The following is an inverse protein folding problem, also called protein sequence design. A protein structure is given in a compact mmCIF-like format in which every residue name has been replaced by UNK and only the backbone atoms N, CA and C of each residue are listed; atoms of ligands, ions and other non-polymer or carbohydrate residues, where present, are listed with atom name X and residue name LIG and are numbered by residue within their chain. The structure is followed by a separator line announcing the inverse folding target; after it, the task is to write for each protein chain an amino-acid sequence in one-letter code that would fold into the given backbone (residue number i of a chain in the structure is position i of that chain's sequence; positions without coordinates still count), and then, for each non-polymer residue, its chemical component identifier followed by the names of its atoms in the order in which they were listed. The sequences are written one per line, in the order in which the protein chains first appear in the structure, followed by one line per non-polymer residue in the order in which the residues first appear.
data_IF_044368139876
#
_entry.id   IF_044368139876
#
_cell.length_a   1.000
_cell.length_b   1.000
_cell.length_c   1.000
_cell.angle_alpha   90.00
_cell.angle_beta   90.00
_cell.angle_gamma   90.00
#
_symmetry.space_group_name_H-M   'P 1'
#
loop_
_entity.id
_entity.type
_entity.pdbx_description
1 polymer ?
#
# COMPACT_ATOMS: atom_id res chain seq x y z
N UNK A 1 -13.62 -14.24 -74.57
CA UNK A 1 -13.58 -13.47 -73.00
C UNK A 1 -12.94 -14.53 -72.51
N UNK A 2 -11.65 -14.64 -72.05
CA UNK A 2 -10.71 -15.25 -71.33
C UNK A 2 -9.14 -15.07 -70.47
N UNK A 3 -9.38 -13.66 -69.94
CA UNK A 3 -8.47 -12.75 -69.55
C UNK A 3 -9.13 -12.69 -67.92
N UNK A 4 -9.68 -13.51 -66.84
CA UNK A 4 -9.84 -13.47 -65.33
C UNK A 4 -10.08 -15.01 -64.82
N UNK A 5 -9.25 -14.85 -63.60
CA UNK A 5 -8.99 -16.54 -62.99
C UNK A 5 -7.85 -16.96 -63.04
N UNK A 6 -6.76 -16.30 -63.15
CA UNK A 6 -5.46 -16.90 -62.37
C UNK A 6 -5.13 -15.96 -61.39
N UNK A 7 -6.05 -15.84 -60.05
CA UNK A 7 -5.63 -15.03 -58.63
C UNK A 7 -4.91 -16.57 -58.00
N UNK A 8 -3.56 -16.74 -58.17
CA UNK A 8 -2.51 -17.35 -57.68
C UNK A 8 -3.07 -17.11 -56.34
N UNK A 9 -3.31 -18.07 -55.85
CA UNK A 9 -3.87 -17.78 -54.09
C UNK A 9 -2.37 -16.98 -53.39
N UNK A 10 -2.81 -16.24 -52.81
CA UNK A 10 -1.57 -15.53 -51.84
C UNK A 10 -0.92 -16.43 -50.98
N UNK A 11 0.11 -17.13 -50.90
CA UNK A 11 0.48 -18.09 -50.45
C UNK A 11 0.87 -17.19 -48.85
N UNK A 12 -0.15 -17.15 -48.25
CA UNK A 12 0.42 -16.27 -46.62
C UNK A 12 1.77 -17.35 -45.95
N UNK A 13 2.69 -16.65 -46.18
CA UNK A 13 3.92 -17.29 -45.91
C UNK A 13 3.70 -17.64 -44.02
N UNK A 14 3.99 -19.07 -44.29
CA UNK A 14 3.78 -19.41 -42.56
C UNK A 14 4.54 -19.03 -41.89
N UNK A 15 5.89 -18.31 -42.13
CA UNK A 15 7.20 -17.23 -41.42
C UNK A 15 6.43 -16.39 -40.85
N UNK A 16 5.50 -15.58 -41.65
CA UNK A 16 5.37 -14.55 -41.45
C UNK A 16 4.13 -14.79 -39.95
N UNK A 17 3.46 -15.70 -40.12
CA UNK A 17 2.56 -16.22 -38.95
C UNK A 17 3.27 -16.17 -37.76
N UNK A 18 4.08 -17.12 -37.90
CA UNK A 18 5.23 -17.50 -36.95
C UNK A 18 5.91 -15.98 -36.22
N UNK A 19 6.37 -15.31 -36.77
CA UNK A 19 7.03 -13.98 -36.87
C UNK A 19 5.68 -13.33 -35.55
N UNK A 20 4.73 -13.11 -35.96
CA UNK A 20 3.76 -12.15 -35.49
C UNK A 20 3.54 -13.30 -34.21
N UNK A 21 3.30 -14.38 -33.88
CA UNK A 21 2.82 -15.03 -33.43
C UNK A 21 4.08 -14.54 -31.90
N UNK A 22 5.68 -15.63 -32.27
CA UNK A 22 6.68 -14.68 -31.50
C UNK A 22 6.68 -13.11 -31.04
N UNK A 23 6.04 -12.61 -31.80
CA UNK A 23 5.79 -11.05 -30.86
C UNK A 23 4.89 -10.60 -30.19
N UNK A 24 3.96 -11.53 -30.27
CA UNK A 24 2.91 -11.54 -29.51
C UNK A 24 3.02 -11.71 -28.35
N UNK A 25 4.00 -13.03 -28.06
CA UNK A 25 4.32 -13.80 -26.63
C UNK A 25 5.53 -12.81 -26.29
N UNK A 26 6.61 -11.66 -26.81
CA UNK A 26 7.36 -10.83 -26.36
C UNK A 26 6.52 -9.88 -25.05
N UNK A 27 5.28 -9.37 -25.62
CA UNK A 27 4.63 -8.76 -25.08
C UNK A 27 3.86 -9.03 -23.89
N UNK A 28 4.60 -10.36 -23.16
CA UNK A 28 3.77 -11.25 -22.08
C UNK A 28 4.81 -11.04 -20.87
N UNK A 29 5.80 -10.20 -21.14
CA UNK A 29 6.48 -9.83 -19.86
C UNK A 29 5.49 -8.72 -18.80
N UNK A 30 4.75 -9.29 -17.78
CA UNK A 30 4.47 -7.99 -17.03
C UNK A 30 5.04 -8.13 -16.06
N UNK A 31 5.96 -6.30 -15.75
CA UNK A 31 6.21 -6.28 -14.50
C UNK A 31 5.32 -6.07 -13.54
N UNK A 32 5.38 -6.29 -11.88
CA UNK A 32 5.07 -6.44 -10.90
C UNK A 32 4.48 -5.20 -10.78
N UNK A 33 3.19 -4.40 -10.28
CA UNK A 33 3.05 -3.18 -10.12
C UNK A 33 3.75 -1.80 -8.94
N UNK A 34 3.98 -0.97 -9.58
CA UNK A 34 5.14 0.21 -9.36
C UNK A 34 4.74 0.32 -7.55
N UNK A 35 3.62 0.45 -7.18
CA UNK A 35 3.26 0.18 -5.68
C UNK A 35 3.08 -0.67 -5.18
N UNK A 36 3.94 -1.18 -4.14
CA UNK A 36 3.76 -2.18 -3.00
C UNK A 36 2.70 -1.45 -2.07
N UNK A 37 2.09 -2.32 -1.39
CA UNK A 37 1.64 -2.53 0.25
C UNK A 37 3.04 -2.91 1.44
N UNK A 38 2.93 -2.10 1.97
CA UNK A 38 4.08 -2.17 3.40
C UNK A 38 2.92 -2.15 4.67
N UNK A 39 3.19 -2.93 5.60
CA UNK A 39 2.59 -2.78 6.86
C UNK A 39 3.47 -1.38 7.59
N UNK A 40 2.24 -0.77 8.59
CA UNK A 40 3.25 0.49 9.06
C UNK A 40 2.55 -0.17 10.65
N UNK A 41 4.50 0.08 11.39
CA UNK A 41 4.73 -0.02 12.70
C UNK A 41 4.62 1.57 13.04
N UNK A 42 4.83 1.71 14.66
CA UNK A 42 5.37 2.70 15.18
C UNK A 42 6.19 2.75 16.67
N UNK A 43 6.55 3.23 16.99
CA UNK A 43 7.77 3.66 18.20
C UNK A 43 7.16 5.15 18.89
N UNK A 44 6.92 5.10 19.55
CA UNK A 44 6.21 6.11 20.69
C UNK A 44 8.35 6.65 21.66
N UNK A 45 8.81 7.05 21.86
CA UNK A 45 10.08 7.25 22.87
C UNK A 45 9.67 8.50 23.61
N UNK A 46 8.53 9.00 23.81
CA UNK A 46 7.83 10.24 24.52
C UNK A 46 7.25 10.10 25.62
N UNK A 47 6.48 10.42 26.83
CA UNK A 47 5.98 10.41 27.55
C UNK A 47 4.33 10.78 27.67
N UNK A 48 3.93 11.12 26.40
CA UNK A 48 2.54 11.37 25.76
C UNK A 48 2.06 10.36 25.34
N UNK A 49 0.76 10.20 24.89
CA UNK A 49 0.25 8.92 23.95
C UNK A 49 0.32 9.30 22.42
N UNK A 50 0.43 9.17 21.69
CA UNK A 50 0.28 9.13 20.45
C UNK A 50 -1.01 8.66 19.81
N UNK A 51 -2.40 9.41 19.73
CA UNK A 51 -3.78 9.47 20.02
C UNK A 51 -3.49 8.42 18.35
N UNK A 52 -3.34 9.01 17.55
CA UNK A 52 -3.09 8.84 16.19
C UNK A 52 -1.56 9.14 15.51
N UNK A 53 -1.83 8.36 14.48
CA UNK A 53 -0.88 8.58 13.32
C UNK A 53 -1.08 7.95 12.08
N UNK A 54 -0.38 8.62 11.34
CA UNK A 54 -0.03 8.15 9.57
C UNK A 54 0.76 8.40 8.64
N UNK A 55 0.98 7.22 7.47
CA UNK A 55 2.19 7.50 6.76
C UNK A 55 1.45 7.57 5.57
N UNK A 56 1.96 8.94 4.91
CA UNK A 56 1.13 9.11 3.45
C UNK A 56 -0.44 8.81 3.25
N UNK A 57 -0.93 9.19 4.55
CA UNK A 57 -2.51 9.19 5.09
C UNK A 57 -2.79 7.42 5.39
N UNK A 58 -1.94 6.30 5.01
CA UNK A 58 -2.40 4.94 5.65
C UNK A 58 -1.83 5.28 7.58
N UNK A 59 -3.24 5.15 8.08
CA UNK A 59 -3.24 5.00 9.79
C UNK A 59 -2.24 3.64 10.48
N UNK A 60 -2.00 3.90 10.65
CA UNK A 60 -0.85 2.99 12.11
C UNK A 60 -1.73 3.15 13.84
N UNK A 61 -1.19 1.70 14.71
CA UNK A 61 -1.78 1.62 15.74
C UNK A 61 -1.61 3.21 16.72
N UNK A 62 -2.26 3.20 17.79
CA UNK A 62 -2.30 4.07 18.77
C UNK A 62 -0.68 3.71 19.54
N UNK A 63 -0.28 4.78 19.95
CA UNK A 63 1.10 4.33 20.44
C UNK A 63 0.81 4.63 22.25
N UNK A 64 1.04 3.97 23.20
CA UNK A 64 1.17 4.21 24.30
C UNK A 64 3.15 5.26 24.58
N UNK A 65 2.80 5.54 25.62
CA UNK A 65 4.29 6.38 26.26
C UNK A 65 5.34 4.94 26.35
N UNK A 66 6.31 5.33 25.80
CA UNK A 66 7.52 4.31 25.95
C UNK A 66 6.99 3.12 25.10
N UNK A 67 6.39 2.78 24.01
CA UNK A 67 6.03 1.63 23.87
C UNK A 67 5.59 1.56 21.89
N UNK A 68 6.11 0.59 21.50
CA UNK A 68 5.66 0.45 20.48
C UNK A 68 6.28 -0.87 20.10
N UNK A 69 6.20 -1.44 18.67
CA UNK A 69 6.39 -2.98 18.22
C UNK A 69 5.50 -4.04 18.44
N UNK A 70 4.22 -3.18 19.25
CA UNK A 70 3.20 -4.16 19.75
C UNK A 70 2.34 -5.04 18.52
N UNK A 71 2.65 -4.62 17.09
CA UNK A 71 1.88 -4.74 15.72
C UNK A 71 2.17 -3.87 14.64
N UNK A 72 1.28 -4.43 13.75
CA UNK A 72 1.38 -3.57 12.16
C UNK A 72 0.21 -3.20 11.76
N UNK A 73 -0.16 -2.34 11.04
CA UNK A 73 -1.71 -1.96 10.46
C UNK A 73 -1.55 -2.47 8.69
N UNK A 74 -1.94 -2.63 8.01
CA UNK A 74 -2.05 -3.00 6.70
C UNK A 74 -1.88 -1.89 5.67
N UNK A 75 -1.76 -1.79 4.67
CA UNK A 75 -2.58 -1.02 3.89
C UNK A 75 -1.54 0.40 3.82
N UNK A 76 -0.39 0.71 4.38
CA UNK A 76 0.30 1.41 3.55
C UNK A 76 0.90 1.48 2.01
N UNK A 77 1.49 1.88 1.21
CA UNK A 77 1.50 2.56 0.48
C UNK A 77 3.31 2.78 -0.22
N UNK A 78 3.89 2.01 -1.14
CA UNK A 78 5.35 2.79 -1.24
C UNK A 78 6.01 2.44 -2.42
N UNK A 79 6.22 3.12 -3.46
CA UNK A 79 6.98 2.61 -4.82
C UNK A 79 8.12 1.42 -4.38
N UNK A 80 7.73 0.62 -5.49
CA UNK A 80 8.67 -1.12 -5.24
C UNK A 80 9.89 -0.91 -4.82
N UNK A 81 10.32 0.63 -6.24
CA UNK A 81 11.96 0.95 -6.12
C UNK A 81 12.32 2.07 -5.46
N UNK A 82 12.89 2.52 -4.79
CA UNK A 82 13.38 3.25 -4.34
C UNK A 82 14.47 4.40 -5.34
N UNK A 83 13.91 5.26 -4.88
CA UNK A 83 14.99 6.24 -5.69
C UNK A 83 15.20 7.69 -4.94
N UNK A 84 16.33 8.73 -5.14
CA UNK A 84 16.68 9.14 -4.37
C UNK A 84 15.62 10.53 -4.34
N UNK A 85 15.54 11.48 -3.84
CA UNK A 85 14.00 12.25 -3.13
C UNK A 85 12.59 11.87 -2.66
N UNK A 86 12.61 9.98 -2.45
CA UNK A 86 11.45 9.97 -1.96
C UNK A 86 11.66 10.18 -0.43
N UNK A 87 10.35 10.73 -0.76
CA UNK A 87 9.59 11.38 0.92
C UNK A 87 8.06 10.75 1.44
N UNK A 88 8.33 10.71 2.67
CA UNK A 88 6.77 10.17 3.34
C UNK A 88 6.20 11.54 4.16
N UNK A 89 5.32 11.55 4.13
CA UNK A 89 4.41 12.47 4.81
C UNK A 89 4.07 11.90 6.25
N UNK A 90 4.26 12.06 7.45
CA UNK A 90 3.97 11.71 8.64
C UNK A 90 3.42 12.22 9.37
N UNK A 91 2.15 12.32 9.80
CA UNK A 91 1.05 12.94 10.47
C UNK A 91 0.81 11.99 12.40
N UNK A 92 0.83 12.90 12.92
CA UNK A 92 0.28 12.74 14.07
C UNK A 92 -0.11 13.37 15.58
N UNK A 93 -1.02 12.67 16.04
CA UNK A 93 -1.55 13.21 16.98
C UNK A 93 -1.56 12.78 18.32
N UNK A 94 -0.67 13.66 19.42
CA UNK A 94 -0.25 13.78 21.06
C UNK A 94 -1.61 14.13 21.63
N UNK A 95 -1.67 12.81 23.11
CA UNK A 95 -2.15 13.40 23.87
C UNK A 95 -1.86 14.71 24.35
N UNK A 96 -2.94 15.95 24.27
CA UNK A 96 -2.57 17.01 25.18
C UNK A 96 -2.62 17.18 26.42
N UNK A 97 -3.48 16.04 27.33
CA UNK A 97 -3.57 16.14 28.42
C UNK A 97 -2.67 14.74 29.04
N UNK A 98 -1.57 14.79 28.96
CA UNK A 98 -0.44 13.54 29.68
C UNK A 98 -1.33 12.97 30.89
N UNK A 99 -1.52 12.03 31.23
CA UNK A 99 -1.81 11.09 32.77
C UNK A 99 -3.57 11.97 32.99
N UNK A 100 -3.75 13.25 32.69
CA UNK A 100 -5.09 13.65 33.26
C UNK A 100 -6.34 12.86 33.77
N UNK A 101 -6.18 10.82 33.00
CA UNK A 101 -6.85 9.94 33.77
C UNK A 101 -6.66 9.77 34.97
N UNK A 102 -5.26 10.16 35.59
CA UNK A 102 -5.08 9.74 37.18
C UNK A 102 -6.41 10.53 37.89
N UNK A 103 -6.26 11.70 37.60
CA UNK A 103 -7.31 12.93 38.04
C UNK A 103 -8.90 12.47 37.70
N UNK A 104 -9.87 11.26 37.01
CA UNK A 104 -10.43 11.04 36.46
C UNK A 104 -11.19 10.99 37.81
N UNK A 105 -12.59 11.25 38.12
CA UNK A 105 -13.29 10.50 39.04
C UNK A 105 -13.73 9.05 38.28
N UNK A 106 -13.88 8.36 39.24
CA UNK A 106 -14.14 6.68 39.10
C UNK A 106 -15.31 6.36 38.28
N UNK A 107 -15.77 7.00 38.30
CA UNK A 107 -17.75 7.15 37.42
C UNK A 107 -17.14 6.77 35.99
N UNK A 108 -15.98 7.52 35.81
CA UNK A 108 -15.76 7.11 34.04
C UNK A 108 -15.08 5.86 33.92
N UNK A 109 -14.51 4.92 34.77
CA UNK A 109 -14.30 3.68 34.39
C UNK A 109 -15.32 2.61 34.30
N UNK A 110 -16.16 2.46 35.34
CA UNK A 110 -17.12 1.80 34.98
C UNK A 110 -18.09 1.85 34.13
N UNK A 111 -18.64 2.64 33.10
CA UNK A 111 -19.36 3.60 32.04
C UNK A 111 -18.54 2.54 30.95
N UNK A 112 -17.63 2.69 30.59
CA UNK A 112 -16.48 1.51 29.95
C UNK A 112 -16.64 0.27 29.50
N UNK A 113 -16.73 0.12 31.06
CA UNK A 113 -16.69 -1.64 31.30
C UNK A 113 -17.87 -2.22 30.80
N UNK A 114 -19.95 -1.59 31.26
CA UNK A 114 -20.68 -2.24 31.44
C UNK A 114 -21.12 -2.42 29.52
N UNK A 115 -20.32 -1.92 28.77
CA UNK A 115 -20.41 -1.93 27.04
C UNK A 115 -19.85 -2.82 26.61
N UNK A 116 -19.01 -4.29 27.12
CA UNK A 116 -18.74 -5.19 26.36
C UNK A 116 -19.45 -6.36 26.89
#
# INVERSE_FOLDING_TARGET
MQKLLNAKGLRTPVWLIALLIGFLFLQACQAGPDMVSTPIGGYNHTSAAINRFSVNGAGGLNLGPFQGGAGQVCCGVVPRVWKPGLKATVEWEVDPEPGAYKDWPERYFQMAGENV
#
